data_IF_271092582982
#
_entry.id   IF_271092582982
#
_cell.length_a   1.000
_cell.length_b   1.000
_cell.length_c   1.000
_cell.angle_alpha   90.00
_cell.angle_beta   90.00
_cell.angle_gamma   90.00
#
_symmetry.space_group_name_H-M   'P 1'
#
loop_
_entity.id
_entity.type
_entity.pdbx_description
1 polymer ?
#
# COMPACT_ATOMS: atom_id res chain seq x y z
N UNK A 1 -23.82 28.32 -22.65
CA UNK A 1 -23.10 27.05 -22.53
C UNK A 1 -22.40 26.84 -21.60
N UNK A 2 -21.97 27.61 -20.74
CA UNK A 2 -20.79 27.47 -19.55
C UNK A 2 -20.90 26.89 -18.11
N UNK A 3 -21.84 25.91 -18.45
CA UNK A 3 -21.98 25.33 -16.71
C UNK A 3 -21.74 23.75 -16.36
N UNK A 4 -21.39 22.92 -17.78
CA UNK A 4 -21.22 21.81 -18.12
C UNK A 4 -19.72 21.35 -17.80
N UNK A 5 -18.71 22.15 -17.51
CA UNK A 5 -17.21 21.71 -17.55
C UNK A 5 -16.74 22.68 -15.98
N UNK A 6 -17.42 22.79 -15.55
CA UNK A 6 -16.80 23.82 -13.98
C UNK A 6 -16.78 23.02 -13.00
N UNK A 7 -16.21 21.29 -13.32
CA UNK A 7 -15.85 20.38 -12.13
C UNK A 7 -15.13 19.88 -12.61
N UNK A 8 -13.68 20.32 -13.50
CA UNK A 8 -12.26 20.02 -14.06
C UNK A 8 -11.89 18.83 -12.92
N UNK A 9 -11.96 17.88 -13.35
CA UNK A 9 -10.82 17.04 -12.33
C UNK A 9 -9.31 17.30 -12.30
N UNK A 10 -8.92 18.29 -12.63
CA UNK A 10 -7.52 18.64 -12.49
C UNK A 10 -7.03 19.03 -11.30
N UNK A 11 -5.67 18.69 -10.91
CA UNK A 11 -4.39 19.70 -10.23
C UNK A 11 -4.83 21.11 -10.78
N UNK A 12 -4.81 21.75 -9.84
CA UNK A 12 -4.54 23.19 -9.47
C UNK A 12 -3.11 23.14 -9.94
N UNK A 13 -2.52 24.23 -10.73
CA UNK A 13 -0.73 24.65 -11.77
C UNK A 13 -1.01 25.84 -10.47
N UNK A 14 0.04 25.15 -9.02
CA UNK A 14 0.53 26.74 -8.88
C UNK A 14 1.98 26.68 -8.55
N UNK A 15 2.49 28.15 -8.39
CA UNK A 15 4.02 28.42 -8.60
C UNK A 15 5.12 27.89 -7.19
N UNK A 16 5.68 27.05 -7.14
CA UNK A 16 6.44 26.56 -6.04
C UNK A 16 7.03 27.79 -4.90
N UNK A 17 6.50 27.98 -4.08
CA UNK A 17 6.69 28.97 -2.98
C UNK A 17 8.23 28.44 -2.05
N UNK A 18 9.21 29.21 -1.89
CA UNK A 18 10.18 29.12 -1.00
C UNK A 18 10.05 28.35 0.04
N UNK A 19 8.66 28.67 0.73
CA UNK A 19 8.50 27.85 1.88
C UNK A 19 6.88 27.57 2.17
N UNK A 20 6.76 26.64 2.95
CA UNK A 20 5.59 25.93 3.30
C UNK A 20 5.57 25.73 5.28
N UNK A 21 4.59 25.49 5.75
CA UNK A 21 3.92 25.02 7.09
C UNK A 21 4.58 23.05 6.87
N UNK A 22 4.34 22.72 5.86
CA UNK A 22 4.91 20.97 5.70
C UNK A 22 5.35 20.64 4.52
N UNK A 23 5.99 20.19 4.16
CA UNK A 23 6.91 19.81 2.81
C UNK A 23 6.81 17.86 2.97
N UNK A 24 5.51 17.57 2.21
CA UNK A 24 6.17 15.99 2.41
C UNK A 24 6.60 15.89 0.61
N UNK A 25 7.25 14.96 0.96
CA UNK A 25 8.53 14.16 -0.43
C UNK A 25 7.60 12.83 -0.59
N UNK A 26 7.04 12.82 -1.87
CA UNK A 26 6.29 11.68 -2.46
C UNK A 26 4.93 12.04 -2.73
N UNK A 27 4.54 12.05 -3.96
CA UNK A 27 2.77 12.40 -4.30
C UNK A 27 2.71 11.06 -4.77
N UNK A 28 2.84 9.87 -3.93
CA UNK A 28 2.24 8.40 -3.68
C UNK A 28 0.59 8.91 -3.35
N UNK A 29 0.19 7.29 -2.69
CA UNK A 29 -1.63 7.67 -1.67
C UNK A 29 -1.05 8.12 -0.42
N UNK A 30 0.27 7.37 -0.11
CA UNK A 30 0.57 8.11 1.34
C UNK A 30 1.05 9.11 1.59
N UNK A 31 1.41 10.38 0.90
CA UNK A 31 1.89 11.56 0.97
C UNK A 31 0.62 12.09 0.92
N UNK A 32 0.11 11.46 -0.52
CA UNK A 32 -1.21 12.13 -0.87
C UNK A 32 -2.43 11.62 0.24
N UNK A 33 -2.95 11.03 0.70
CA UNK A 33 -3.75 10.72 1.84
C UNK A 33 -3.06 11.80 2.87
N UNK A 34 -2.07 11.81 3.63
CA UNK A 34 -1.09 12.78 4.51
C UNK A 34 -1.74 13.99 4.68
N UNK A 35 -1.13 14.47 2.73
CA UNK A 35 -2.00 16.13 2.65
C UNK A 35 -3.02 16.40 3.06
N UNK A 36 -4.11 15.19 1.96
CA UNK A 36 -5.35 15.67 2.30
C UNK A 36 -5.89 15.55 4.04
N UNK A 37 -5.55 14.88 4.87
CA UNK A 37 -5.91 14.94 6.32
C UNK A 37 -5.52 15.81 6.74
N UNK A 38 -3.92 16.11 6.42
CA UNK A 38 -3.69 17.62 6.79
C UNK A 38 -4.37 19.06 6.87
N UNK A 39 -5.08 19.27 5.79
CA UNK A 39 -5.95 20.15 5.36
C UNK A 39 -7.62 20.06 5.31
N UNK A 40 -7.61 19.07 5.59
CA UNK A 40 -9.34 18.61 5.72
C UNK A 40 -9.61 18.55 7.28
N UNK A 41 -8.69 17.43 7.90
CA UNK A 41 -9.39 17.37 9.49
C UNK A 41 -8.67 18.88 10.54
N UNK A 42 -7.24 18.86 10.22
CA UNK A 42 -6.64 19.71 10.83
C UNK A 42 -6.44 21.12 10.61
N UNK A 43 -7.38 21.99 9.02
CA UNK A 43 -6.70 23.02 8.52
C UNK A 43 -5.56 23.53 8.35
N UNK A 44 -4.81 22.51 8.08
CA UNK A 44 -3.17 22.76 7.48
C UNK A 44 -3.30 22.94 6.26
N UNK A 45 -3.06 23.85 6.03
CA UNK A 45 -3.37 23.87 4.89
C UNK A 45 -1.89 24.22 3.40
N UNK A 46 -1.33 24.97 4.17
CA UNK A 46 -0.14 25.69 3.57
C UNK A 46 1.35 24.57 3.33
N UNK A 47 1.04 23.42 2.80
CA UNK A 47 1.07 22.22 2.23
C UNK A 47 1.51 22.09 1.07
N UNK A 48 2.90 21.43 0.70
CA UNK A 48 3.86 21.21 -1.06
C UNK A 48 3.95 19.54 -0.50
N UNK A 49 3.11 18.76 -1.42
CA UNK A 49 3.34 17.59 -1.99
C UNK A 49 4.25 17.59 -3.41
N UNK A 50 5.95 16.99 -3.22
CA UNK A 50 6.89 17.12 -4.59
C UNK A 50 6.94 15.78 -4.95
N UNK A 51 7.10 15.40 -6.18
CA UNK A 51 7.43 14.20 -6.48
C UNK A 51 7.83 14.17 -7.72
N UNK A 52 9.10 13.62 -7.62
CA UNK A 52 10.07 13.54 -8.89
C UNK A 52 9.82 13.35 -10.34
N UNK A 53 8.52 12.61 -10.04
CA UNK A 53 7.84 12.19 -11.68
C UNK A 53 6.14 12.69 -11.51
N UNK A 54 5.14 11.88 -11.65
CA UNK A 54 4.00 12.57 -11.79
C UNK A 54 3.47 11.81 -9.96
N UNK A 55 2.36 12.10 -9.86
CA UNK A 55 1.99 11.43 -9.04
C UNK A 55 1.44 9.76 -9.15
N UNK A 56 1.63 9.21 -8.29
CA UNK A 56 1.06 7.65 -7.93
C UNK A 56 2.20 7.10 -9.28
N UNK A 57 3.17 7.78 -9.46
CA UNK A 57 4.44 6.91 -10.31
C UNK A 57 4.97 5.59 -9.92
N UNK A 58 5.16 5.78 -8.68
CA UNK A 58 6.53 4.70 -7.60
C UNK A 58 4.97 3.45 -7.56
N UNK A 59 5.37 3.15 -6.35
CA UNK A 59 4.90 2.01 -5.91
C UNK A 59 3.26 1.99 -6.09
N UNK A 60 2.35 3.18 -5.66
CA UNK A 60 1.02 3.48 -5.99
C UNK A 60 0.65 2.75 -7.08
N UNK A 61 0.96 3.28 -8.00
CA UNK A 61 0.34 3.16 -9.65
C UNK A 61 1.22 1.61 -9.93
N UNK A 62 1.38 0.69 -9.51
CA UNK A 62 2.46 -0.72 -9.69
C UNK A 62 1.62 -1.38 -8.35
N UNK A 63 0.53 -1.15 -7.03
CA UNK A 63 -0.13 -2.20 -6.63
C UNK A 63 -0.80 -3.21 -7.32
N UNK A 64 -1.32 -4.07 -6.48
CA UNK A 64 -2.42 -4.67 -7.20
C UNK A 64 -3.76 -5.19 -6.11
N UNK A 65 -4.26 -3.44 -5.84
CA UNK A 65 -5.15 -3.05 -5.30
C UNK A 65 -6.04 -3.67 -4.35
N UNK A 66 -5.72 -4.42 -3.56
CA UNK A 66 -6.07 -5.15 -2.59
C UNK A 66 -5.79 -4.57 -1.42
N UNK A 67 -7.43 -4.64 -0.64
CA UNK A 67 -7.49 -3.73 0.39
C UNK A 67 -8.22 -4.90 1.22
N UNK A 68 -7.69 -4.85 2.74
CA UNK A 68 -7.90 -5.99 3.95
C UNK A 68 -7.48 -5.81 5.38
N UNK A 69 -8.16 -6.58 6.20
CA UNK A 69 -8.12 -6.66 7.50
C UNK A 69 -7.38 -8.05 8.26
N UNK A 70 -7.48 -8.55 7.76
CA UNK A 70 -6.87 -9.92 8.72
C UNK A 70 -5.70 -10.02 8.29
N UNK A 71 -5.10 -9.67 9.59
CA UNK A 71 -3.53 -9.15 9.60
C UNK A 71 -3.00 -10.73 11.40
N UNK A 72 -1.73 -10.37 11.28
CA UNK A 72 -1.27 -11.48 12.13
C UNK A 72 -0.88 -11.04 13.30
N UNK A 73 -0.66 -9.64 13.85
CA UNK A 73 -0.48 -9.51 15.26
C UNK A 73 -1.59 -8.34 15.93
N UNK A 74 -1.34 -8.01 16.99
CA UNK A 74 -2.42 -7.64 17.76
C UNK A 74 -2.10 -5.84 17.55
N UNK A 75 -0.99 -5.63 16.86
CA UNK A 75 -0.50 -4.20 16.95
C UNK A 75 -1.71 -3.65 15.47
N UNK A 76 -1.71 -4.72 14.48
CA UNK A 76 -1.79 -4.96 13.01
C UNK A 76 -2.97 -4.98 12.68
N UNK A 77 -3.79 -5.97 13.32
CA UNK A 77 -5.45 -6.25 12.74
C UNK A 77 -5.82 -4.96 13.33
N UNK A 78 -6.05 -3.84 14.56
CA UNK A 78 -6.28 -3.05 14.55
C UNK A 78 -6.08 -1.62 13.55
N UNK A 79 -5.37 -1.36 13.36
CA UNK A 79 -4.46 -0.55 12.27
C UNK A 79 -5.26 -0.37 10.67
N UNK A 80 -5.44 -2.03 10.48
CA UNK A 80 -5.36 -2.57 8.95
C UNK A 80 -7.32 -2.44 9.53
N UNK A 81 -7.92 -2.73 10.61
CA UNK A 81 -9.48 -2.69 10.45
C UNK A 81 -10.10 -1.13 10.68
N UNK A 82 -9.17 0.08 11.13
CA UNK A 82 -9.31 1.05 11.15
C UNK A 82 -9.21 1.37 9.91
N UNK A 83 -8.40 1.08 9.06
CA UNK A 83 -8.38 1.74 7.68
C UNK A 83 -9.23 0.99 6.82
N UNK A 84 -9.62 0.29 6.56
CA UNK A 84 -10.76 -0.34 6.10
C UNK A 84 -12.37 0.36 6.32
N UNK A 85 -12.39 0.36 7.78
CA UNK A 85 -13.42 1.59 7.92
C UNK A 85 -13.18 2.46 7.63
N UNK A 86 -12.47 3.44 7.11
CA UNK A 86 -12.51 4.74 6.47
C UNK A 86 -12.22 4.43 5.04
N UNK A 87 -12.08 3.15 4.29
CA UNK A 87 -12.21 2.75 2.70
C UNK A 87 -13.57 2.73 2.47
N UNK A 88 -14.51 2.46 3.53
CA UNK A 88 -16.02 2.33 3.04
C UNK A 88 -16.65 3.96 2.61
N UNK A 89 -15.95 5.06 3.68
CA UNK A 89 -16.18 6.12 3.14
C UNK A 89 -15.75 6.99 2.31
N UNK A 90 -14.10 6.74 2.40
CA UNK A 90 -13.44 7.69 1.08
C UNK A 90 -14.13 8.03 0.01
N UNK A 91 -14.44 7.18 -0.75
CA UNK A 91 -15.58 7.93 -2.01
C UNK A 91 -15.93 9.06 -1.64
N UNK A 92 -17.05 8.80 -0.89
CA UNK A 92 -17.40 9.77 -0.24
C UNK A 92 -16.73 11.30 -0.05
N UNK A 93 -16.23 11.35 1.02
CA UNK A 93 -14.93 11.95 1.34
C UNK A 93 -14.43 12.66 0.67
N UNK A 94 -13.73 12.53 -0.48
CA UNK A 94 -13.05 12.92 -1.64
C UNK A 94 -13.89 13.37 -2.64
N UNK A 95 -15.30 13.07 -2.76
CA UNK A 95 -16.34 13.20 -3.84
C UNK A 95 -15.20 12.72 -5.07
N UNK A 96 -14.98 11.45 -4.92
CA UNK A 96 -14.61 10.87 -6.25
C UNK A 96 -14.89 9.60 -6.20
N UNK A 97 -14.71 9.18 -6.95
CA UNK A 97 -15.15 7.21 -7.38
C UNK A 97 -14.04 6.53 -7.35
N UNK A 98 -13.51 6.03 -6.25
CA UNK A 98 -12.62 4.99 -5.93
C UNK A 98 -12.65 3.77 -6.91
N UNK A 99 -13.92 3.15 -7.12
CA UNK A 99 -14.27 1.84 -7.64
C UNK A 99 -13.87 0.84 -6.63
N UNK A 100 -14.61 1.41 -5.63
CA UNK A 100 -14.26 0.49 -4.09
C UNK A 100 -15.21 -0.44 -4.47
N UNK A 101 -15.01 -1.81 -4.43
CA UNK A 101 -15.75 -2.52 -4.08
C UNK A 101 -15.22 -4.00 -2.98
N UNK A 102 -16.01 -4.40 -2.23
CA UNK A 102 -16.06 -5.41 -1.18
C UNK A 102 -16.38 -7.03 -1.90
N UNK A 103 -15.45 -8.07 -2.05
CA UNK A 103 -15.34 -8.84 -2.96
C UNK A 103 -15.16 -10.36 -2.19
N UNK A 104 -14.51 -10.21 -0.82
CA UNK A 104 -13.86 -11.23 -0.25
C UNK A 104 -12.23 -11.35 -0.70
N UNK A 105 -11.50 -12.36 0.23
CA UNK A 105 -10.31 -12.67 -0.02
C UNK A 105 -10.68 -14.48 0.48
N UNK A 106 -9.75 -15.06 -0.09
CA UNK A 106 -9.79 -16.53 -0.07
C UNK A 106 -8.14 -17.19 0.16
N UNK A 107 -7.79 -17.30 0.82
CA UNK A 107 -6.04 -17.46 1.28
C UNK A 107 -6.31 -19.65 1.16
N UNK A 108 -5.79 -20.00 0.10
CA UNK A 108 -5.56 -21.20 0.26
C UNK A 108 -4.85 -21.60 1.21
N UNK A 109 -4.51 -23.38 2.02
CA UNK A 109 -3.87 -23.74 2.67
C UNK A 109 -3.81 -24.95 1.71
N UNK A 110 -2.39 -25.65 1.82
CA UNK A 110 -2.18 -27.03 0.93
C UNK A 110 -1.40 -27.78 1.83
N UNK A 111 -1.17 -27.52 3.10
CA UNK A 111 -0.86 -28.15 4.20
C UNK A 111 -1.27 -28.05 5.81
N UNK A 112 -1.22 -29.17 6.41
CA UNK A 112 -1.92 -28.78 7.63
C UNK A 112 -1.47 -27.82 8.60
N UNK A 113 -0.22 -27.40 8.17
CA UNK A 113 0.70 -26.21 9.09
C UNK A 113 0.13 -25.13 8.62
N UNK A 114 -0.13 -24.61 7.12
CA UNK A 114 -0.89 -23.43 6.98
C UNK A 114 -1.79 -23.56 7.63
N UNK A 115 -2.70 -24.36 7.22
CA UNK A 115 -4.15 -24.39 7.88
C UNK A 115 -4.33 -23.96 9.35
N UNK A 116 -3.69 -24.35 10.33
CA UNK A 116 -3.30 -23.94 11.60
C UNK A 116 -2.70 -22.95 11.87
N UNK A 117 -1.89 -22.17 10.96
CA UNK A 117 -1.50 -20.98 11.07
C UNK A 117 -2.62 -19.74 10.61
N UNK A 118 -3.72 -20.10 9.81
CA UNK A 118 -4.74 -19.69 9.11
C UNK A 118 -5.44 -19.76 10.66
N UNK A 119 -5.82 -20.71 10.79
CA UNK A 119 -6.59 -20.64 12.13
C UNK A 119 -6.84 -19.45 13.45
N UNK A 120 -5.21 -19.77 13.63
CA UNK A 120 -4.85 -18.72 14.85
C UNK A 120 -5.10 -17.49 14.60
N UNK A 121 -4.55 -17.31 13.04
CA UNK A 121 -4.84 -15.67 12.56
C UNK A 121 -6.62 -15.42 12.64
N UNK A 122 -7.10 -16.22 12.32
CA UNK A 122 -8.62 -16.37 12.68
C UNK A 122 -9.48 -15.97 13.61
N UNK A 123 -9.00 -16.35 14.98
CA UNK A 123 -9.19 -16.39 15.87
C UNK A 123 -8.68 -15.07 16.66
N UNK A 124 -7.51 -14.65 16.33
CA UNK A 124 -6.67 -13.52 16.40
C UNK A 124 -7.58 -12.21 16.03
N UNK A 125 -8.49 -12.28 14.42
CA UNK A 125 -8.76 -11.49 14.17
C UNK A 125 -10.46 -11.05 14.40
N UNK A 126 -11.19 -12.30 14.69
CA UNK A 126 -12.55 -12.55 15.26
C UNK A 126 -12.34 -11.66 16.36
N UNK A 127 -11.32 -11.83 17.75
CA UNK A 127 -10.98 -11.19 18.88
C UNK A 127 -10.91 -9.99 18.79
N UNK A 128 -9.92 -8.82 17.69
CA UNK A 128 -10.55 -7.87 17.47
C UNK A 128 -11.66 -7.61 16.42
N UNK A 129 -12.63 -8.40 16.24
CA UNK A 129 -13.92 -7.67 15.43
C UNK A 129 -13.73 -7.82 13.98
N UNK A 130 -12.65 -8.66 13.64
CA UNK A 130 -12.11 -8.33 11.77
C UNK A 130 -12.84 -9.70 11.42
N UNK A 131 -13.99 -10.08 10.39
CA UNK A 131 -14.59 -11.18 9.99
C UNK A 131 -13.45 -11.81 9.50
N UNK A 132 -13.06 -13.18 9.90
CA UNK A 132 -11.98 -13.89 9.02
C UNK A 132 -12.66 -15.38 9.44
N UNK A 133 -12.95 -16.68 8.40
CA UNK A 133 -13.66 -18.00 8.70
C UNK A 133 -12.78 -18.76 8.08
N UNK A 134 -12.84 -19.96 8.57
CA UNK A 134 -11.68 -21.36 8.13
C UNK A 134 -12.65 -22.47 7.07
N UNK A 135 -12.52 -22.18 6.32
CA UNK A 135 -12.93 -23.05 5.37
C UNK A 135 -12.71 -24.82 5.02
N UNK A 136 -13.73 -25.72 4.95
CA UNK A 136 -13.15 -26.86 4.74
C UNK A 136 -13.10 -26.86 3.23
N UNK A 137 -12.54 -28.02 2.36
CA UNK A 137 -12.20 -28.22 1.34
C UNK A 137 -13.20 -27.80 0.09
N UNK A 138 -14.65 -28.38 0.88
CA UNK A 138 -15.75 -28.09 -0.08
C UNK A 138 -16.77 -27.12 0.19
N UNK A 139 -16.65 -26.25 1.31
CA UNK A 139 -16.86 -24.84 1.32
C UNK A 139 -15.88 -23.50 0.35
N UNK A 140 -14.56 -24.14 0.29
CA UNK A 140 -14.00 -23.24 -1.06
C UNK A 140 -14.62 -23.87 -2.17
N UNK A 141 -14.90 -24.34 -2.38
CA UNK A 141 -15.87 -25.28 -3.75
C UNK A 141 -16.83 -24.27 -3.92
N UNK A 142 -17.54 -24.17 -2.88
CA UNK A 142 -18.50 -22.88 -2.57
C UNK A 142 -18.48 -21.81 -2.86
N UNK A 143 -17.07 -21.45 -2.23
CA UNK A 143 -16.90 -19.88 -2.48
C UNK A 143 -15.81 -19.78 -4.00
N UNK A 144 -15.82 -20.73 -4.33
CA UNK A 144 -14.94 -20.44 -5.59
C UNK A 144 -14.90 -21.86 -6.68
N UNK A 145 -15.57 -22.06 -7.23
CA UNK A 145 -15.85 -23.56 -8.07
C UNK A 145 -14.84 -23.38 -9.06
N UNK A 146 -14.00 -22.44 -9.25
CA UNK A 146 -12.86 -22.23 -10.25
C UNK A 146 -11.53 -22.81 -9.70
N UNK A 147 -11.38 -22.21 -8.20
CA UNK A 147 -10.03 -23.88 -7.33
C UNK A 147 -10.44 -24.57 -7.69
N UNK A 148 -9.19 -25.16 -8.58
CA UNK A 148 -8.98 -26.55 -8.36
C UNK A 148 -8.06 -27.16 -7.24
N UNK A 149 -9.03 -28.05 -6.19
CA UNK A 149 -8.82 -28.53 -4.63
C UNK A 149 -7.75 -30.07 -5.00
N UNK A 150 -7.15 -30.08 -5.80
CA UNK A 150 -5.83 -31.62 -6.25
C UNK A 150 -4.53 -30.64 -6.46
N UNK A 151 -5.14 -28.87 -6.53
CA UNK A 151 -3.18 -28.32 -6.78
C UNK A 151 -2.86 -29.10 -7.69
N UNK A 152 -3.32 -29.51 -8.94
CA UNK A 152 -2.28 -29.65 -10.32
C UNK A 152 -1.86 -31.18 -9.89
N UNK A 153 -2.49 -32.06 -8.88
CA UNK A 153 -2.42 -33.02 -8.17
C UNK A 153 -0.97 -33.41 -7.28
N UNK A 154 -0.13 -32.36 -7.45
CA UNK A 154 1.26 -32.40 -6.12
C UNK A 154 0.62 -31.50 -4.97
N UNK A 155 -0.08 -30.70 -4.89
CA UNK A 155 -0.04 -29.79 -3.73
C UNK A 155 -1.85 -29.86 -3.25
N UNK A 156 -2.63 -30.94 -2.72
CA UNK A 156 -3.97 -30.59 -2.71
C UNK A 156 -4.74 -29.59 -1.81
N UNK A 157 -5.76 -28.97 -1.99
CA UNK A 157 -6.05 -28.02 -1.05
C UNK A 157 -6.58 -28.58 0.45
N UNK A 158 -6.33 -28.65 1.37
CA UNK A 158 -7.05 -29.15 2.89
C UNK A 158 -7.83 -28.12 3.59
N UNK A 159 -7.95 -26.98 2.88
CA UNK A 159 -8.68 -25.89 3.88
C UNK A 159 -8.07 -24.26 3.31
N UNK A 160 -8.79 -23.65 3.55
CA UNK A 160 -8.53 -21.98 3.52
C UNK A 160 -8.70 -21.13 4.89
N UNK A 161 -8.51 -20.07 4.78
CA UNK A 161 -9.20 -18.86 5.58
C UNK A 161 -10.10 -18.44 4.49
N UNK A 162 -11.09 -17.56 4.93
CA UNK A 162 -11.70 -16.29 4.12
C UNK A 162 -12.24 -15.30 4.65
N UNK A 163 -11.99 -14.29 3.98
CA UNK A 163 -11.95 -12.76 4.99
C UNK A 163 -13.15 -12.05 3.69
N UNK A 164 -14.36 -11.92 4.10
CA UNK A 164 -15.73 -11.64 3.41
C UNK A 164 -15.25 -10.22 3.60
N UNK A 165 -14.87 -9.38 4.21
CA UNK A 165 -14.54 -7.94 4.22
C UNK A 165 -13.18 -7.19 3.29
N UNK A 166 -12.50 -8.39 2.58
CA UNK A 166 -11.93 -8.04 1.53
C UNK A 166 -12.02 -7.46 0.43
N UNK A 167 -11.64 -6.57 -0.16
CA UNK A 167 -11.74 -5.46 -1.30
C UNK A 167 -11.18 -5.14 -2.01
N UNK A 168 -11.13 -4.43 -3.18
CA UNK A 168 -10.57 -3.66 -4.01
C UNK A 168 -10.51 -2.15 -3.90
N UNK A 169 -9.56 -1.40 -4.59
CA UNK A 169 -9.60 0.02 -4.68
C UNK A 169 -9.10 0.30 -6.07
N UNK A 170 -9.53 1.13 -7.17
CA UNK A 170 -8.49 1.14 -8.34
C UNK A 170 -7.36 2.29 -7.84
N UNK A 171 -5.97 1.68 -7.68
CA UNK A 171 -5.40 2.36 -7.35
C UNK A 171 -5.07 4.25 -7.97
N UNK A 172 -4.90 4.00 -9.12
CA UNK A 172 -4.81 5.67 -9.98
C UNK A 172 -6.23 6.53 -9.08
N UNK A 173 -7.64 5.80 -9.45
CA UNK A 173 -8.18 6.59 -8.62
C UNK A 173 -8.27 7.19 -7.13
N UNK A 174 -7.74 6.17 -6.64
CA UNK A 174 -7.29 6.91 -5.28
C UNK A 174 -6.77 8.09 -5.01
N UNK A 175 -5.35 7.64 -5.89
CA UNK A 175 -4.33 8.96 -5.93
C UNK A 175 -5.11 9.91 -6.75
N UNK A 176 -5.92 10.19 -7.20
CA UNK A 176 -6.39 11.21 -7.90
C UNK A 176 -7.27 11.82 -7.54
N UNK A 177 -8.22 10.63 -6.60
CA UNK A 177 -9.26 11.27 -5.14
C UNK A 177 -8.47 12.16 -4.53
N UNK A 178 -7.33 11.57 -3.85
CA UNK A 178 -6.69 12.32 -2.69
C UNK A 178 -5.95 13.18 -3.18
N UNK A 179 -5.32 13.70 -4.42
CA UNK A 179 -4.43 15.26 -4.83
C UNK A 179 -5.70 16.00 -5.30
N UNK A 180 -6.71 15.52 -5.56
CA UNK A 180 -7.69 16.41 -6.10
C UNK A 180 -8.16 17.06 -5.04
N UNK A 181 -8.86 16.09 -3.90
CA UNK A 181 -9.52 16.57 -2.98
C UNK A 181 -8.58 17.57 -1.64
N UNK A 182 -7.45 17.65 -2.01
CA UNK A 182 -6.06 18.34 -1.19
C UNK A 182 -5.60 19.59 -2.37
N UNK A 183 -5.88 19.25 -2.85
CA UNK A 183 -5.64 20.39 -3.88
C UNK A 183 -6.63 21.17 -3.78
N UNK A 184 -8.00 21.08 -4.00
CA UNK A 184 -9.25 22.01 -3.91
C UNK A 184 -9.38 22.98 -1.99
N UNK A 185 -8.40 22.55 -1.21
CA UNK A 185 -8.20 22.73 -0.06
C UNK A 185 -7.02 23.73 0.37
N UNK A 186 -6.77 23.80 -0.60
CA UNK A 186 -4.95 24.93 -0.74
C UNK A 186 -3.80 23.98 -0.98
N UNK A 187 -3.63 22.71 -0.85
CA UNK A 187 -2.37 22.27 -0.82
C UNK A 187 -1.70 22.15 -2.37
N UNK A 188 -0.66 21.93 -2.41
CA UNK A 188 0.13 22.11 -3.32
C UNK A 188 0.93 21.05 -4.13
N UNK A 189 0.31 20.78 -5.09
CA UNK A 189 0.79 18.96 -5.71
C UNK A 189 1.78 19.56 -7.14
N UNK A 190 3.33 19.70 -7.06
CA UNK A 190 4.32 19.63 -7.35
C UNK A 190 4.57 18.34 -8.07
N UNK A 191 4.64 17.96 -9.64
CA UNK A 191 5.25 17.12 -10.36
C UNK A 191 6.49 17.36 -10.84
N UNK A 192 7.16 16.62 -11.25
CA UNK A 192 8.32 16.69 -11.51
C UNK A 192 9.20 17.41 -11.22
N UNK A 193 9.34 17.57 -9.68
CA UNK A 193 10.05 18.27 -8.47
C UNK A 193 11.01 17.48 -7.76
N UNK A 194 12.13 16.96 -8.48
CA UNK A 194 12.78 16.02 -7.23
C UNK A 194 13.47 16.89 -6.51
N UNK A 195 13.11 15.86 -5.42
CA UNK A 195 14.31 16.63 -4.09
C UNK A 195 15.20 16.30 -3.85
N UNK A 196 16.61 16.94 -3.95
CA UNK A 196 17.77 16.43 -3.47
C UNK A 196 18.51 16.60 -2.86
N UNK A 197 17.98 16.96 -1.64
CA UNK A 197 18.98 17.18 -0.15
C UNK A 197 17.89 17.46 0.74
N UNK A 198 18.11 16.85 1.68
CA UNK A 198 17.33 17.66 3.10
C UNK A 198 18.19 18.51 4.11
N UNK A 199 17.78 20.02 4.46
CA UNK A 199 18.49 21.08 5.02
C UNK A 199 18.41 20.75 6.50
N UNK A 200 19.24 20.60 6.91
CA UNK A 200 20.00 20.71 8.86
C UNK A 200 20.25 21.98 8.44
N UNK A 201 19.81 22.71 10.27
CA UNK A 201 20.42 23.67 11.14
C UNK A 201 20.21 23.34 12.12
N UNK A 202 21.22 23.77 13.09
CA UNK A 202 20.93 23.50 14.53
C UNK A 202 20.60 22.26 15.08
N UNK A 203 20.89 21.01 14.12
CA UNK A 203 20.31 19.45 14.50
C UNK A 203 18.57 19.63 14.27
N UNK A 204 18.08 20.17 13.30
CA UNK A 204 16.81 20.65 12.91
C UNK A 204 16.49 20.27 11.53
N UNK A 205 15.61 19.86 10.74
CA UNK A 205 15.33 20.02 9.74
C UNK A 205 14.18 21.44 8.98
N UNK A 206 15.06 21.95 8.42
CA UNK A 206 14.16 23.28 8.22
C UNK A 206 14.07 23.38 6.79
N UNK A 207 14.02 22.59 5.90
CA UNK A 207 13.52 21.63 4.41
C UNK A 207 14.16 21.58 3.95
N UNK A 208 14.07 21.59 2.26
CA UNK A 208 14.26 20.53 1.34
C UNK A 208 15.05 21.76 0.12
N UNK A 209 16.14 21.03 -0.80
CA UNK A 209 16.78 21.11 -1.96
C UNK A 209 15.93 20.54 -2.97
N UNK A 210 15.73 21.60 -3.91
CA UNK A 210 15.29 20.94 -5.07
C UNK A 210 15.85 21.37 -6.44
N UNK A 211 16.02 20.84 -7.37
CA UNK A 211 16.56 21.12 -8.64
C UNK A 211 15.83 22.86 -8.59
N UNK A 212 14.76 23.31 -8.85
CA UNK A 212 14.27 24.26 -8.69
C UNK A 212 14.80 26.01 -7.71
N UNK A 213 15.53 25.41 -6.83
CA UNK A 213 16.03 25.97 -5.47
C UNK A 213 15.34 24.91 -4.28
N UNK A 214 15.91 26.02 -2.89
CA UNK A 214 15.79 26.01 -1.93
C UNK A 214 14.36 25.94 -1.10
N UNK A 215 13.74 25.33 -0.68
CA UNK A 215 12.32 25.05 -0.24
C UNK A 215 12.21 24.68 1.47
N UNK A 216 12.10 25.86 2.25
CA UNK A 216 11.93 25.82 3.95
C UNK A 216 10.63 25.60 4.30
N UNK A 217 10.70 24.65 5.09
CA UNK A 217 9.65 24.05 5.58
C UNK A 217 9.62 23.85 7.43
N UNK A 218 8.36 24.13 8.02
CA UNK A 218 8.30 24.01 9.27
C UNK A 218 8.53 22.63 9.47
N UNK A 219 7.67 21.91 8.75
CA UNK A 219 8.37 20.12 8.91
C UNK A 219 8.44 19.43 7.59
N UNK A 220 9.37 18.40 7.28
CA UNK A 220 9.42 17.53 6.05
C UNK A 220 9.17 16.20 6.61
N UNK A 221 8.32 15.45 5.43
CA UNK A 221 7.83 14.21 5.51
C UNK A 221 8.02 13.76 4.55
N UNK A 222 8.83 12.11 4.84
CA UNK A 222 9.23 11.49 3.82
C UNK A 222 8.44 9.83 3.39
N UNK A 223 7.76 10.07 2.25
CA UNK A 223 6.97 9.26 1.95
C UNK A 223 7.23 8.45 0.70
N UNK A 224 8.36 8.23 0.11
CA UNK A 224 9.08 8.00 -0.69
C UNK A 224 9.06 6.35 -1.05
N UNK A 225 8.28 5.63 -0.17
CA UNK A 225 8.30 4.10 -0.53
C UNK A 225 9.75 3.71 -0.99
N UNK A 226 9.96 2.99 -1.89
CA UNK A 226 11.11 1.86 -1.93
C UNK A 226 12.61 3.22 -2.52
N UNK A 227 12.72 4.19 -2.07
CA UNK A 227 13.66 5.30 -1.95
C UNK A 227 13.76 6.09 -0.61
N UNK A 228 13.21 5.37 0.56
CA UNK A 228 13.00 5.78 1.77
C UNK A 228 14.50 5.92 2.56
N UNK A 229 15.18 4.87 2.43
CA UNK A 229 16.70 4.71 2.71
C UNK A 229 17.73 5.95 2.01
N UNK A 230 17.25 6.41 0.54
CA UNK A 230 18.38 7.28 0.04
C UNK A 230 17.94 8.44 0.72
N UNK A 231 16.25 9.22 0.58
CA UNK A 231 16.21 10.41 1.05
C UNK A 231 16.30 10.88 2.58
N UNK A 232 16.08 9.92 3.18
CA UNK A 232 16.53 9.50 4.78
C UNK A 232 17.98 9.51 5.13
N UNK A 233 18.72 9.47 4.03
CA UNK A 233 20.24 9.24 5.12
C UNK A 233 20.70 10.59 4.23
N UNK A 234 20.27 11.39 3.25
CA UNK A 234 20.33 12.76 3.17
C UNK A 234 19.53 14.01 4.62
N UNK A 235 19.14 13.12 5.08
CA UNK A 235 18.98 13.82 6.64
C UNK A 235 19.80 12.79 7.59
N UNK A 236 20.89 12.48 7.29
CA UNK A 236 21.52 11.65 8.48
C UNK A 236 21.11 10.15 9.01
N UNK A 237 19.50 10.45 8.56
CA UNK A 237 19.41 8.99 9.25
C UNK A 237 19.36 7.87 8.58
N UNK A 238 19.30 6.67 9.17
CA UNK A 238 19.51 5.30 9.16
C UNK A 238 18.42 4.72 9.04
N UNK A 239 17.55 3.54 8.08
CA UNK A 239 16.53 3.30 8.17
C UNK A 239 17.13 1.61 7.60
N UNK A 240 16.40 0.80 8.84
CA UNK A 240 16.65 -0.65 8.33
C UNK A 240 15.74 -1.21 7.32
N UNK A 241 15.91 -0.66 6.02
CA UNK A 241 14.91 -1.02 5.02
C UNK A 241 15.65 -1.55 4.02
N UNK A 242 15.16 -2.28 3.46
CA UNK A 242 15.63 -3.38 2.26
C UNK A 242 14.83 -2.54 0.97
N UNK A 243 15.14 -2.45 -0.48
CA UNK A 243 14.25 -2.11 -1.41
C UNK A 243 14.54 -3.49 -2.45
N UNK A 244 13.11 -3.59 -2.60
CA UNK A 244 13.27 -5.16 -3.04
C UNK A 244 11.76 -4.80 -4.33
N UNK A 245 12.17 -5.57 -5.09
CA UNK A 245 10.98 -5.35 -6.67
C UNK A 245 9.92 -6.82 -6.44
N UNK A 246 8.63 -6.55 -6.79
CA UNK A 246 7.54 -6.75 -6.38
C UNK A 246 7.11 -6.78 -7.91
N UNK A 247 6.74 -8.10 -8.55
CA UNK A 247 6.27 -7.91 -10.01
C UNK A 247 4.88 -8.73 -10.25
N UNK A 248 3.88 -7.78 -10.58
CA UNK A 248 2.90 -7.97 -11.30
C UNK A 248 2.43 -8.13 -13.01
N UNK A 249 1.15 -9.18 -13.32
CA UNK A 249 1.40 -9.07 -14.49
C UNK A 249 -0.66 -9.36 -14.53
N UNK A 250 -0.68 -9.10 -16.02
CA UNK A 250 -2.07 -9.02 -16.44
C UNK A 250 -2.32 -9.49 -17.15
N UNK A 251 -3.77 -10.19 -17.89
CA UNK A 251 -4.13 -11.24 -18.94
C UNK A 251 -4.98 -10.21 -19.58
N UNK A 252 -5.34 -10.50 -20.83
CA UNK A 252 -6.36 -10.12 -21.40
C UNK A 252 -7.54 -10.51 -20.96
N UNK A 253 -8.93 -9.58 -21.17
CA UNK A 253 -10.17 -9.62 -20.61
C UNK A 253 -10.84 -10.67 -20.43
N UNK A 254 -11.42 -11.98 -19.31
CA UNK A 254 -12.26 -12.42 -19.43
C UNK A 254 -13.52 -11.81 -18.79
N UNK A 255 -14.58 -13.03 -19.20
CA UNK A 255 -15.97 -12.63 -18.16
C UNK A 255 -16.18 -12.78 -17.10
N UNK A 256 -16.50 -11.97 -16.16
CA UNK A 256 -16.77 -12.72 -14.58
C UNK A 256 -16.84 -13.85 -14.38
N UNK A 257 -15.56 -14.06 -13.63
CA UNK A 257 -14.87 -15.70 -13.51
C UNK A 257 -15.28 -15.77 -11.87
N UNK A 258 -13.67 -14.74 -11.25
CA UNK A 258 -13.89 -14.61 -9.76
C UNK A 258 -14.52 -13.25 -8.98
N UNK A 259 -15.12 -13.70 -7.79
CA UNK A 259 -15.76 -12.65 -7.19
C UNK A 259 -14.65 -11.85 -6.23
N UNK A 260 -13.05 -12.64 -5.46
CA UNK A 260 -12.76 -12.16 -5.05
C UNK A 260 -10.95 -12.09 -5.27
N UNK A 261 -10.33 -12.12 -4.17
CA UNK A 261 -8.72 -12.34 -4.18
C UNK A 261 -9.05 -13.68 -4.17
N UNK A 262 -8.31 -14.96 -4.89
CA UNK A 262 -7.82 -16.21 -4.77
C UNK A 262 -6.36 -16.07 -4.48
N UNK A 263 -5.79 -16.64 -3.28
CA UNK A 263 -4.36 -16.47 -2.87
C UNK A 263 -3.77 -17.72 -2.45
N UNK A 264 -2.38 -18.47 -2.51
CA UNK A 264 -1.93 -19.27 -2.05
C UNK A 264 -0.74 -18.85 -1.20
N UNK A 265 -0.59 -18.91 0.26
CA UNK A 265 0.54 -19.01 1.04
C UNK A 265 1.81 -19.63 0.30
N UNK A 266 1.55 -21.32 0.63
CA UNK A 266 2.45 -22.28 0.55
C UNK A 266 2.81 -22.31 -1.42
N UNK A 267 2.28 -22.09 -2.23
CA UNK A 267 2.73 -21.53 -4.01
C UNK A 267 2.69 -20.02 -3.36
N UNK A 268 3.01 -19.06 -2.60
CA UNK A 268 3.30 -17.97 -3.17
C UNK A 268 3.07 -17.07 -4.94
N UNK A 269 1.30 -17.14 -4.73
CA UNK A 269 0.90 -16.41 -6.01
C UNK A 269 -0.55 -16.21 -5.58
N UNK A 270 -1.19 -15.03 -5.66
CA UNK A 270 -2.14 -14.43 -6.15
C UNK A 270 -2.93 -14.32 -7.25
N UNK A 271 -4.08 -13.90 -7.30
CA UNK A 271 -5.01 -13.88 -8.79
C UNK A 271 -5.98 -13.36 -8.15
N UNK A 272 -6.66 -11.92 -8.83
CA UNK A 272 -8.04 -11.73 -8.29
C UNK A 272 -8.36 -11.11 -10.05
N UNK A 273 -9.36 -10.71 -10.16
CA UNK A 273 -9.85 -9.84 -11.32
C UNK A 273 -10.62 -8.67 -11.39
N UNK A 274 -9.78 -7.99 -12.16
CA UNK A 274 -10.67 -6.19 -12.44
C UNK A 274 -11.66 -6.22 -13.00
N UNK A 275 -11.79 -4.69 -12.25
CA UNK A 275 -13.75 -3.96 -12.71
C UNK A 275 -13.79 -4.46 -14.43
N UNK A 276 -12.65 -4.42 -15.15
CA UNK A 276 -12.57 -4.51 -16.79
C UNK A 276 -12.31 -6.15 -17.40
N UNK A 277 -11.96 -6.86 -16.98
CA UNK A 277 -12.11 -8.74 -16.48
C UNK A 277 -10.93 -8.70 -16.54
N UNK A 278 -9.47 -8.21 -16.90
CA UNK A 278 -8.00 -8.84 -16.93
C UNK A 278 -7.34 -9.90 -15.40
N UNK A 279 -7.28 -11.09 -15.43
CA UNK A 279 -7.05 -11.30 -14.34
C UNK A 279 -5.62 -11.07 -14.00
N UNK A 280 -5.32 -10.45 -12.85
CA UNK A 280 -4.29 -9.92 -12.49
C UNK A 280 -3.91 -10.93 -11.18
N UNK A 281 -2.33 -11.08 -11.70
CA UNK A 281 -1.72 -12.31 -10.98
C UNK A 281 -0.79 -11.20 -10.45
N UNK A 282 -0.17 -11.30 -8.82
CA UNK A 282 1.36 -11.33 -8.38
C UNK A 282 1.40 -12.61 -7.54
N UNK A 283 3.02 -12.84 -7.25
CA UNK A 283 3.45 -13.28 -6.38
C UNK A 283 4.81 -12.80 -5.87
N UNK A 284 5.43 -13.82 -5.13
CA UNK A 284 6.23 -13.39 -3.97
C UNK A 284 7.46 -12.11 -4.46
N UNK A 285 7.75 -11.09 -3.37
CA UNK A 285 9.37 -10.46 -3.91
C UNK A 285 10.13 -11.20 -4.16
N UNK A 286 11.11 -10.48 -5.10
CA UNK A 286 12.18 -11.03 -5.31
C UNK A 286 12.70 -11.12 -4.05
N UNK A 287 14.15 -11.99 -3.55
CA UNK A 287 14.33 -12.06 -2.68
C UNK A 287 16.11 -11.08 -2.83
N UNK A 288 16.28 -10.26 -3.03
CA UNK A 288 17.47 -9.08 -3.16
C UNK A 288 17.13 -7.64 -3.11
N UNK A 289 17.68 -6.87 -3.08
CA UNK A 289 17.57 -5.56 -3.02
C UNK A 289 17.89 -4.91 -4.46
N UNK A 290 17.11 -4.40 -4.84
CA UNK A 290 17.17 -3.84 -6.40
C UNK A 290 16.48 -2.62 -6.47
N UNK A 291 16.40 -1.52 -7.46
CA UNK A 291 15.81 -0.33 -7.63
C UNK A 291 15.37 -0.85 -9.11
N UNK A 292 15.61 -1.94 -9.53
CA UNK A 292 15.38 -2.13 -10.76
C UNK A 292 13.75 -2.25 -11.25
N UNK A 293 13.03 -1.43 -11.77
CA UNK A 293 11.79 -1.68 -12.23
C UNK A 293 11.37 -2.87 -13.76
N UNK A 294 12.65 -3.43 -14.05
CA UNK A 294 12.49 -4.32 -14.91
C UNK A 294 11.64 -5.06 -14.70
N UNK A 295 10.39 -5.49 -15.52
CA UNK A 295 10.09 -7.01 -15.06
C UNK A 295 11.11 -8.31 -15.53
N UNK A 296 10.67 -9.45 -15.65
CA UNK A 296 11.84 -10.63 -15.97
C UNK A 296 10.58 -11.61 -16.35
N UNK A 297 11.15 -12.32 -17.47
CA UNK A 297 10.57 -13.19 -18.11
C UNK A 297 10.71 -14.73 -16.57
N UNK A 298 11.51 -14.83 -16.00
CA UNK A 298 11.49 -15.75 -15.01
C UNK A 298 10.41 -15.90 -14.30
N UNK A 299 9.91 -14.49 -13.50
CA UNK A 299 8.88 -14.41 -12.94
C UNK A 299 7.97 -14.72 -13.68
N UNK A 300 7.35 -14.08 -14.79
CA UNK A 300 6.08 -14.15 -15.82
C UNK A 300 5.84 -16.29 -15.47
N UNK A 301 7.06 -16.32 -16.11
CA UNK A 301 6.98 -18.19 -16.16
C UNK A 301 6.29 -18.72 -14.81
N UNK A 302 6.94 -18.19 -14.23
CA UNK A 302 6.74 -19.17 -12.25
C UNK A 302 5.53 -18.54 -12.03
N UNK A 303 5.36 -17.54 -11.65
CA UNK A 303 4.02 -16.99 -11.51
C UNK A 303 2.60 -17.39 -11.79
N UNK A 304 3.29 -17.93 -13.29
CA UNK A 304 1.96 -18.39 -14.47
C UNK A 304 2.01 -19.75 -14.33
N UNK A 305 3.24 -20.70 -13.96
CA UNK A 305 2.99 -22.13 -13.61
C UNK A 305 1.95 -22.31 -12.06
N UNK A 306 2.60 -20.85 -10.88
CA UNK A 306 1.57 -21.03 -9.91
C UNK A 306 0.12 -21.25 -9.87
N UNK A 307 -0.19 -20.25 -10.60
CA UNK A 307 -1.44 -19.86 -11.08
C UNK A 307 -2.20 -21.01 -11.76
N UNK A 308 -1.74 -21.76 -12.57
CA UNK A 308 -2.68 -22.71 -13.05
C UNK A 308 -2.60 -23.93 -12.51
N UNK A 309 -2.02 -24.63 -11.07
CA UNK A 309 -1.76 -24.91 -9.95
C UNK A 309 -3.12 -24.81 -9.02
N UNK A 310 -3.61 -23.47 -8.89
CA UNK A 310 -5.35 -23.43 -8.13
C UNK A 310 -6.00 -22.85 -8.90
N UNK A 311 -6.07 -22.32 -10.69
CA UNK A 311 -7.03 -21.95 -11.51
C UNK A 311 -6.57 -22.33 -12.71
N UNK A 312 -6.37 -23.69 -13.04
CA UNK A 312 -6.31 -24.45 -14.24
C UNK A 312 -7.09 -23.95 -15.67
N UNK A 313 -7.99 -22.93 -15.17
CA UNK A 313 -8.71 -22.45 -16.11
C UNK A 313 -8.22 -21.29 -17.12
N UNK A 314 -7.66 -20.53 -16.52
CA UNK A 314 -6.40 -19.57 -16.99
C UNK A 314 -5.11 -20.15 -18.33
N UNK A 315 -5.07 -21.67 -18.38
CA UNK A 315 -4.15 -22.45 -19.02
C UNK A 315 -4.17 -21.19 -20.95
N UNK A 316 -5.15 -20.89 -21.08
CA UNK A 316 -5.64 -20.55 -22.99
C UNK A 316 -5.22 -18.35 -22.19
N UNK A 317 -4.81 -18.13 -20.89
CA UNK A 317 -5.10 -16.67 -21.17
C UNK A 317 -3.57 -16.42 -21.45
N UNK A 318 -3.49 -15.19 -21.95
CA UNK A 318 -2.77 -14.22 -22.64
C UNK A 318 -1.98 -13.26 -21.46
N UNK A 319 -0.63 -12.66 -21.29
CA UNK A 319 -0.51 -12.17 -20.60
C UNK A 319 0.15 -10.75 -21.54
N UNK A 320 -1.02 -9.62 -20.94
CA UNK A 320 -1.10 -8.40 -22.11
C UNK A 320 0.06 -7.61 -21.38
N UNK A 321 0.31 -7.42 -20.21
CA UNK A 321 1.41 -6.31 -19.34
C UNK A 321 1.96 -6.99 -18.35
N UNK A 322 3.09 -6.78 -18.07
CA UNK A 322 3.78 -7.11 -17.03
C UNK A 322 4.42 -5.40 -16.18
N UNK A 323 4.68 -5.43 -14.78
CA UNK A 323 5.11 -4.69 -14.28
C UNK A 323 5.79 -5.27 -12.96
N UNK A 324 6.62 -4.01 -12.73
CA UNK A 324 7.68 -3.80 -11.48
C UNK A 324 6.81 -3.13 -10.35
N UNK A 325 7.26 -2.90 -9.24
CA UNK A 325 7.43 -2.33 -8.05
C UNK A 325 8.13 -2.07 -7.26
N UNK A 326 8.81 -1.05 -6.58
CA UNK A 326 9.38 -1.65 -5.91
C UNK A 326 8.92 -1.14 -4.29
N UNK A 327 8.86 -2.25 -3.42
CA UNK A 327 9.10 -2.48 -1.89
C UNK A 327 9.88 -1.92 -0.97
N UNK A 328 9.80 -1.27 0.08
CA UNK A 328 10.41 -0.90 0.74
C UNK A 328 10.31 -1.87 2.28
N UNK A 329 11.23 -2.82 2.42
CA UNK A 329 11.15 -4.15 3.41
C UNK A 329 12.07 -3.61 4.81
N UNK A 330 10.31 -3.96 5.73
CA UNK A 330 11.49 -3.88 6.84
C UNK A 330 11.90 -4.81 7.56
N UNK A 331 12.74 -5.33 8.78
CA UNK A 331 13.40 -6.31 8.84
C UNK A 331 12.14 -7.28 9.35
N UNK A 332 10.72 -6.96 10.18
CA UNK A 332 9.59 -6.68 10.82
C UNK A 332 8.51 -7.21 9.94
N UNK A 333 8.72 -6.58 8.63
CA UNK A 333 7.10 -6.64 8.29
C UNK A 333 6.79 -5.43 7.67
N UNK A 334 6.76 -4.42 9.01
CA UNK A 334 5.95 -3.41 9.21
C UNK A 334 6.09 -1.98 9.01
N UNK A 335 4.87 -1.44 9.04
CA UNK A 335 5.67 0.09 8.59
C UNK A 335 6.59 0.94 9.47
N UNK A 336 7.09 2.48 8.85
CA UNK A 336 7.48 3.00 10.19
C UNK A 336 7.05 4.09 9.89
N UNK A 337 6.09 4.58 10.98
CA UNK A 337 5.32 5.87 11.07
C UNK A 337 5.62 6.75 12.06
N UNK A 338 6.26 8.26 11.99
CA UNK A 338 6.49 8.92 12.77
C UNK A 338 7.55 9.62 12.86
N UNK A 339 8.31 9.69 13.94
CA UNK A 339 9.57 10.88 14.13
C UNK A 339 10.68 10.00 13.68
N UNK A 340 11.43 10.40 13.00
CA UNK A 340 13.27 10.10 12.17
C UNK A 340 14.31 10.07 13.24
N UNK A 341 13.89 10.92 14.85
CA UNK A 341 14.43 11.33 15.65
C UNK A 341 15.36 12.64 14.89
N UNK A 342 15.13 13.06 13.86
CA UNK A 342 15.41 14.63 13.75
C UNK A 342 14.25 15.48 13.70
N UNK A 343 14.98 16.38 14.46
CA UNK A 343 13.55 17.30 14.84
C UNK A 343 12.79 17.75 13.37
N UNK A 344 11.66 18.12 13.07
CA UNK A 344 10.91 18.66 12.33
C UNK A 344 11.55 17.82 10.67
N UNK A 345 11.64 16.22 11.28
CA UNK A 345 11.44 15.41 10.06
C UNK A 345 11.20 14.21 10.62
N UNK A 346 9.57 14.01 9.82
CA UNK A 346 8.74 12.64 9.74
C UNK A 346 9.08 11.76 8.69
N UNK A 347 8.85 10.53 8.97
CA UNK A 347 8.75 8.87 8.01
C UNK A 347 7.31 9.01 8.37
N UNK A 348 6.96 8.28 6.58
CA UNK A 348 6.11 7.50 6.37
C UNK A 348 6.81 6.19 5.49
N UNK A 349 7.47 5.10 6.15
CA UNK A 349 8.73 4.04 5.22
C UNK A 349 8.03 3.15 5.44
N UNK A 350 8.98 2.10 5.06
CA UNK A 350 8.78 0.72 5.25
C UNK A 350 7.17 0.02 4.96
N UNK A 351 6.87 0.26 3.59
CA UNK A 351 5.30 0.28 3.43
C UNK A 351 5.10 -1.58 3.51
N UNK A 352 6.28 -1.89 2.79
CA UNK A 352 6.81 -3.16 2.20
C UNK A 352 5.48 -3.51 0.95
N UNK A 353 4.61 -4.28 0.97
CA UNK A 353 3.26 -4.73 0.59
C UNK A 353 2.20 -3.83 0.64
N UNK A 354 1.92 -3.66 1.72
CA UNK A 354 0.90 -3.11 2.22
C UNK A 354 0.38 -1.83 2.63
N UNK A 355 1.51 -1.01 1.92
CA UNK A 355 0.77 0.93 2.00
C UNK A 355 -0.08 1.27 1.41
N UNK A 356 -0.43 0.43 0.52
CA UNK A 356 -2.50 1.33 -0.40
C UNK A 356 -2.97 0.72 0.25
N UNK A 357 -3.14 -0.04 1.38
CA UNK A 357 -4.79 -0.65 1.69
C UNK A 357 -4.49 0.01 3.49
N UNK A 358 -3.29 0.57 3.48
CA UNK A 358 -3.16 1.69 4.96
C UNK A 358 -3.13 2.78 4.65
N UNK A 359 -3.01 3.28 3.58
CA UNK A 359 -2.76 4.18 3.33
C UNK A 359 -3.75 5.58 3.59
N UNK A 360 -5.56 5.56 3.98
CA UNK A 360 -6.58 6.05 5.03
C UNK A 360 -5.92 6.46 6.09
N UNK A 361 -5.49 5.38 6.65
CA UNK A 361 -5.16 5.35 8.58
C UNK A 361 -4.10 6.61 8.78
N UNK A 362 -3.02 5.83 7.73
CA UNK A 362 -1.44 6.27 7.90
C UNK A 362 -1.73 7.67 7.56
N UNK A 363 -2.55 8.19 6.22
CA UNK A 363 -2.43 9.28 6.59
C UNK A 363 -3.23 9.68 7.47
N UNK A 364 -4.48 10.19 8.06
CA UNK A 364 -5.06 10.22 9.42
C UNK A 364 -4.48 10.48 10.77
N UNK A 365 -3.34 9.21 10.74
CA UNK A 365 -2.66 9.20 12.43
C UNK A 365 -1.54 10.05 12.00
N UNK A 366 -0.67 10.36 10.79
CA UNK A 366 0.38 10.78 10.78
C UNK A 366 -0.14 12.67 10.85
N UNK A 367 -1.17 12.48 10.19
CA UNK A 367 -1.60 14.67 10.03
C UNK A 367 -2.26 14.53 11.96
N UNK A 368 -2.87 14.18 12.24
CA UNK A 368 -2.73 13.80 14.02
C UNK A 368 -1.43 14.70 15.03
N UNK A 369 -0.87 13.30 14.49
CA UNK A 369 0.44 13.53 15.21
C UNK A 369 1.55 14.86 14.87
N UNK A 370 1.43 15.43 13.31
CA UNK A 370 2.23 16.68 12.55
C UNK A 370 1.41 17.67 13.61
N UNK A 371 -0.02 17.67 13.40
CA UNK A 371 -1.03 18.98 13.81
C UNK A 371 -0.55 19.03 15.06
N UNK A 372 -0.81 18.12 16.25
CA UNK A 372 -0.88 17.99 17.85
C UNK A 372 0.29 17.91 18.43
N UNK A 373 1.87 17.46 17.70
CA UNK A 373 3.04 16.49 18.87
C UNK A 373 2.42 15.39 19.48
N UNK A 374 1.70 15.43 19.36
CA UNK A 374 1.43 13.79 20.19
C UNK A 374 1.21 12.49 19.02
N UNK A 375 2.18 11.55 19.48
CA UNK A 375 1.77 9.93 18.31
C UNK A 375 0.57 9.32 19.34
N UNK A 376 -0.18 9.15 18.06
CA UNK A 376 -1.51 8.05 18.05
C UNK A 376 -1.62 7.16 18.44
N UNK A 377 -2.37 6.23 19.49
CA UNK A 377 -1.92 5.56 20.33
C UNK A 377 -1.79 3.94 18.78
N UNK A 378 -2.56 4.35 17.89
CA UNK A 378 -2.85 2.82 16.40
C UNK A 378 -1.36 2.92 16.06
N UNK A 379 -0.46 3.85 15.61
CA UNK A 379 0.47 3.98 15.06
C UNK A 379 2.31 4.12 16.28
N UNK A 380 1.83 4.34 17.27
CA UNK A 380 3.10 3.87 18.48
C UNK A 380 3.87 2.89 18.47
N UNK A 381 3.53 1.36 18.39
CA UNK A 381 4.22 0.77 17.74
C UNK A 381 5.02 0.22 16.60
N UNK A 382 4.68 1.49 15.55
CA UNK A 382 5.36 1.41 14.48
C UNK A 382 6.66 2.44 14.20
N UNK A 383 6.68 2.87 15.60
CA UNK A 383 8.26 4.37 15.20
C UNK A 383 9.37 3.37 15.06
N UNK A 384 10.53 4.15 14.44
CA UNK A 384 11.62 3.91 14.15
C UNK A 384 12.64 3.26 15.24
N UNK A 385 12.27 3.79 16.53
CA UNK A 385 12.96 3.47 17.68
C UNK A 385 12.53 1.93 18.00
N UNK A 386 11.35 0.99 17.94
CA UNK A 386 11.02 -0.44 17.95
C UNK A 386 12.27 -1.24 17.68
N UNK A 387 12.86 -0.71 16.36
CA UNK A 387 14.37 -1.54 16.19
C UNK A 387 15.31 -2.02 17.05
N UNK A 388 15.80 -0.52 18.16
CA UNK A 388 16.71 -0.60 18.87
C UNK A 388 16.25 -0.52 20.50
N UNK A 389 14.73 -0.94 20.35
CA UNK A 389 14.57 -1.15 21.50
C UNK A 389 14.22 -2.72 21.55
N UNK A 390 14.39 -3.76 20.44
CA UNK A 390 13.82 -4.72 20.21
C UNK A 390 12.55 -5.27 20.75
N UNK A 391 11.54 -4.26 19.91
CA UNK A 391 10.19 -4.31 20.20
C UNK A 391 9.50 -4.44 18.89
N UNK A 392 10.04 -5.41 17.87
CA UNK A 392 9.46 -5.39 16.69
C UNK A 392 7.98 -6.22 16.31
N UNK A 393 7.64 -5.59 15.19
CA UNK A 393 6.12 -6.15 15.17
C UNK A 393 6.16 -7.06 14.31
N UNK A 394 6.51 -8.16 13.64
CA UNK A 394 6.78 -9.16 12.66
C UNK A 394 5.33 -9.76 12.63
N UNK A 395 4.74 -9.06 10.87
CA UNK A 395 3.63 -9.53 10.47
C UNK A 395 3.91 -9.76 8.88
N UNK A 396 3.87 -11.01 8.52
CA UNK A 396 4.62 -11.65 7.34
C UNK A 396 3.35 -12.00 6.64
N UNK A 397 1.87 -11.63 6.99
CA UNK A 397 0.52 -11.41 6.38
C UNK A 397 0.72 -11.11 5.32
N UNK A 398 1.80 -10.45 4.19
CA UNK A 398 1.70 -10.68 3.14
C UNK A 398 1.91 -12.10 2.37
N UNK A 399 1.26 -12.41 0.89
CA UNK A 399 1.94 -13.12 -0.07
C UNK A 399 2.68 -13.02 -0.35
N UNK A 400 3.95 -13.02 -0.20
CA UNK A 400 5.39 -13.23 -1.19
C UNK A 400 6.37 -12.55 0.73
N UNK A 401 6.09 -12.26 1.14
CA UNK A 401 7.42 -11.74 2.68
C UNK A 401 7.99 -13.10 3.03
N UNK A 402 8.89 -13.45 2.98
CA UNK A 402 9.69 -14.63 4.31
C UNK A 402 10.79 -14.42 3.95
#
# INVERSE_FOLDING_TARGET
MTGLFRHRTFLRREDLKGSYDVVIVGGGVNGLSLSHNLAAHHGITDVAVLDANYIGSGGSGRNTQVVRANYNTPETVPLYKASLGIWRTLGQELDFNLLFSTQGELDLCHTHDSLEVEREKSLLNRAFGVQTDVLTPDEVRKACRFVDLTGGGELPVVGASFHPPGSFARHDSVVWGYAIAASRRGVHVHEGVAVTGIEISDGRCVGVRTEAGPVAAGRVVSAVAGHSTVLAAMAGVRLPIETMALQAFVTEPYRPVLEGLVSSMDLYVYVSQTARGELLVGAEVLPYTTYSTRSTFGFLAEASKRSLQILPFMAKARAMRQWTGLCDMTPDSSPILGDSGVDGFSLMAGMGTWGFKGAPIFGQTMAELIATGRTPALIEPFALSRFRLDRMVPDAASAGTH
#
